data_IF_143379444624
#
_entry.id   IF_143379444624
#
_cell.length_a   1.000
_cell.length_b   1.000
_cell.length_c   1.000
_cell.angle_alpha   90.00
_cell.angle_beta   90.00
_cell.angle_gamma   90.00
#
_symmetry.space_group_name_H-M   'P 1'
#
loop_
_entity.id
_entity.type
_entity.pdbx_description
1 polymer ?
#
# COMPACT_ATOMS: atom_id res chain seq x y z
N UNK A 1 -16.38 22.10 -6.45
CA UNK A 1 -16.93 20.61 -7.89
C UNK A 1 -16.56 19.56 -7.56
N UNK A 2 -16.93 18.61 -8.21
CA UNK A 2 -16.28 17.25 -8.17
C UNK A 2 -15.77 16.33 -7.38
N UNK A 3 -16.92 16.21 -5.78
CA UNK A 3 -16.62 15.05 -4.62
C UNK A 3 -17.80 13.76 -5.67
N UNK A 4 -18.54 14.24 -6.23
CA UNK A 4 -19.29 13.23 -6.75
C UNK A 4 -18.72 12.66 -8.50
N UNK A 5 -18.46 12.82 -8.59
CA UNK A 5 -17.24 12.17 -9.89
C UNK A 5 -16.16 11.40 -9.73
N UNK A 6 -15.20 11.73 -8.93
CA UNK A 6 -14.05 10.62 -8.62
C UNK A 6 -14.29 9.60 -8.52
N UNK A 7 -15.45 9.09 -7.94
CA UNK A 7 -15.66 7.61 -7.61
C UNK A 7 -15.80 7.05 -8.99
N UNK A 8 -16.37 7.55 -9.98
CA UNK A 8 -16.62 7.45 -11.46
C UNK A 8 -15.90 7.50 -12.41
N UNK A 9 -14.40 7.85 -11.98
CA UNK A 9 -13.18 7.71 -12.30
C UNK A 9 -12.49 6.84 -12.06
N UNK A 10 -12.39 6.18 -11.00
CA UNK A 10 -11.99 5.34 -10.08
C UNK A 10 -11.56 3.87 -11.06
N UNK A 11 -12.76 3.63 -11.37
CA UNK A 11 -13.22 2.86 -12.82
C UNK A 11 -12.28 2.79 -13.56
N UNK A 12 -12.45 3.90 -14.22
CA UNK A 12 -11.35 4.38 -15.69
C UNK A 12 -9.79 4.30 -15.15
N UNK A 13 -9.58 4.32 -13.94
CA UNK A 13 -8.20 4.64 -13.70
C UNK A 13 -8.00 2.92 -13.43
N UNK A 14 -8.58 2.27 -13.12
CA UNK A 14 -8.12 0.42 -12.98
C UNK A 14 -8.36 -0.21 -14.60
N UNK A 15 -8.92 0.40 -15.64
CA UNK A 15 -8.78 0.12 -16.41
C UNK A 15 -7.37 0.41 -17.49
N UNK A 16 -7.10 2.28 -16.89
CA UNK A 16 -5.69 2.25 -17.71
C UNK A 16 -4.44 1.41 -16.84
N UNK A 17 -4.68 1.28 -15.66
CA UNK A 17 -4.16 -0.10 -14.75
C UNK A 17 -3.52 -1.14 -15.73
N UNK A 18 -4.99 -1.55 -16.41
CA UNK A 18 -5.04 -2.88 -17.41
C UNK A 18 -4.01 -2.76 -18.35
N UNK A 19 -4.48 -1.54 -18.89
CA UNK A 19 -3.44 -0.82 -20.19
C UNK A 19 -2.02 -1.18 -19.54
N UNK A 20 -1.56 0.11 -19.25
CA UNK A 20 -0.55 0.68 -19.06
C UNK A 20 0.32 -0.89 -18.11
N UNK A 21 -0.26 -1.82 -17.87
CA UNK A 21 0.45 -2.59 -16.62
C UNK A 21 0.41 -4.09 -18.18
N UNK A 22 -0.57 -4.46 -18.46
CA UNK A 22 -0.75 -5.64 -19.08
C UNK A 22 -0.55 -5.83 -20.60
N UNK A 23 -1.59 -4.70 -20.68
CA UNK A 23 -0.99 -4.60 -22.24
C UNK A 23 0.46 -4.36 -22.58
N UNK A 24 0.97 -3.13 -21.96
CA UNK A 24 2.06 -2.79 -21.93
C UNK A 24 3.09 -3.73 -22.11
N UNK A 25 3.03 -4.36 -20.88
CA UNK A 25 4.07 -5.66 -20.78
C UNK A 25 3.73 -7.00 -21.71
N UNK A 26 2.64 -7.06 -22.31
CA UNK A 26 3.03 -7.76 -23.90
C UNK A 26 3.50 -7.07 -25.16
N UNK A 27 3.42 -6.09 -24.87
CA UNK A 27 3.74 -5.22 -26.32
C UNK A 27 5.31 -5.05 -26.28
N UNK A 28 5.81 -5.10 -24.69
CA UNK A 28 7.06 -4.13 -24.70
C UNK A 28 8.17 -5.73 -24.29
N UNK A 29 7.26 -7.38 -24.68
CA UNK A 29 8.31 -8.28 -24.78
C UNK A 29 8.41 -8.90 -23.30
N UNK A 30 8.27 -8.20 -22.56
CA UNK A 30 8.32 -9.02 -20.99
C UNK A 30 7.76 -10.12 -20.22
N UNK A 31 5.84 -10.09 -21.23
CA UNK A 31 5.96 -11.94 -21.13
C UNK A 31 5.96 -12.80 -22.07
N UNK A 32 6.69 -12.37 -22.82
CA UNK A 32 7.67 -13.33 -23.74
C UNK A 32 9.02 -13.78 -23.34
N UNK A 33 9.59 -12.65 -22.46
CA UNK A 33 10.67 -13.29 -21.79
C UNK A 33 9.94 -14.12 -20.52
N UNK A 34 8.80 -13.96 -19.62
CA UNK A 34 8.79 -14.85 -18.63
C UNK A 34 8.39 -15.92 -19.18
N UNK A 35 7.58 -16.21 -20.38
CA UNK A 35 6.97 -17.77 -21.44
C UNK A 35 8.64 -18.32 -21.07
N UNK A 36 9.32 -17.63 -22.24
CA UNK A 36 10.75 -18.52 -22.58
C UNK A 36 11.38 -18.53 -21.07
N UNK A 37 11.45 -18.32 -19.78
CA UNK A 37 12.19 -18.62 -18.45
C UNK A 37 11.31 -19.89 -18.22
N UNK A 38 9.99 -19.72 -18.42
CA UNK A 38 9.20 -21.01 -17.68
C UNK A 38 9.19 -22.60 -18.45
N UNK A 39 9.77 -22.19 -20.01
CA UNK A 39 9.65 -22.72 -21.11
C UNK A 39 11.25 -23.91 -20.71
N UNK A 40 12.85 -22.88 -20.66
CA UNK A 40 13.82 -23.19 -20.25
C UNK A 40 13.99 -23.93 -18.94
N UNK A 41 13.01 -23.43 -18.00
CA UNK A 41 13.52 -24.25 -16.38
C UNK A 41 14.40 -23.67 -15.76
N UNK A 42 14.97 -22.41 -16.11
CA UNK A 42 16.26 -21.83 -15.64
C UNK A 42 16.10 -20.47 -15.62
N UNK A 43 16.51 -19.60 -14.53
CA UNK A 43 16.22 -18.93 -13.77
C UNK A 43 17.13 -17.56 -15.21
N UNK A 44 16.72 -16.87 -14.78
CA UNK A 44 16.88 -15.14 -15.37
C UNK A 44 18.29 -14.97 -15.12
N UNK A 45 19.60 -14.62 -16.41
CA UNK A 45 20.53 -14.26 -16.03
C UNK A 45 21.35 -15.63 -14.97
N UNK A 46 20.97 -16.35 -14.74
CA UNK A 46 21.82 -17.43 -13.66
C UNK A 46 21.51 -19.36 -14.41
N UNK A 47 22.56 -19.51 -13.53
CA UNK A 47 22.37 -21.19 -14.14
C UNK A 47 21.54 -21.92 -13.62
N UNK A 48 20.59 -21.38 -12.43
CA UNK A 48 20.04 -22.24 -11.12
C UNK A 48 18.76 -22.49 -11.71
N UNK A 49 17.94 -23.96 -11.73
CA UNK A 49 17.10 -24.44 -12.11
C UNK A 49 15.85 -23.68 -11.23
N UNK A 50 14.65 -23.12 -12.08
CA UNK A 50 13.22 -22.96 -11.49
C UNK A 50 12.91 -24.05 -10.84
N UNK A 51 12.12 -24.18 -9.42
CA UNK A 51 11.66 -24.99 -8.94
C UNK A 51 10.10 -25.05 -9.77
N UNK A 52 9.55 -26.10 -9.77
CA UNK A 52 8.36 -26.14 -10.45
C UNK A 52 7.05 -27.35 -9.45
N UNK A 53 7.51 -27.33 -8.38
CA UNK A 53 7.09 -28.41 -7.28
C UNK A 53 7.12 -27.84 -5.87
N UNK A 54 6.95 -26.77 -5.76
CA UNK A 54 7.46 -26.00 -3.74
C UNK A 54 6.31 -25.60 -3.04
N UNK A 55 4.72 -26.62 -3.66
CA UNK A 55 3.57 -26.58 -2.73
C UNK A 55 3.20 -28.01 -2.56
N UNK A 56 3.29 -29.04 -3.81
CA UNK A 56 2.81 -30.16 -4.42
C UNK A 56 1.19 -29.84 -4.51
N UNK A 57 0.98 -28.67 -5.14
CA UNK A 57 -0.56 -28.51 -5.53
C UNK A 57 -0.26 -28.08 -7.14
N UNK A 58 -0.14 -28.78 -7.96
CA UNK A 58 -0.30 -28.16 -9.16
C UNK A 58 -0.68 -26.59 -9.78
N UNK A 59 -1.90 -26.46 -9.60
CA UNK A 59 -2.44 -24.44 -10.28
C UNK A 59 -1.80 -23.95 -9.12
N UNK A 60 -1.38 -23.91 -8.06
CA UNK A 60 -0.31 -23.21 -7.40
C UNK A 60 1.19 -23.17 -7.90
N UNK A 61 1.69 -24.35 -7.64
CA UNK A 61 3.18 -24.52 -8.33
C UNK A 61 3.12 -23.69 -9.89
N UNK A 62 2.07 -23.90 -10.78
CA UNK A 62 2.43 -23.23 -12.07
C UNK A 62 1.93 -21.55 -11.99
N UNK A 63 1.18 -20.97 -10.78
CA UNK A 63 1.45 -20.01 -10.49
C UNK A 63 2.67 -19.24 -9.70
N UNK A 64 2.89 -19.91 -9.35
CA UNK A 64 4.47 -20.00 -8.36
C UNK A 64 6.06 -19.96 -9.61
N UNK A 65 5.71 -20.49 -10.80
CA UNK A 65 6.49 -20.84 -11.39
C UNK A 65 6.44 -19.65 -12.97
N UNK A 66 5.40 -19.02 -12.26
CA UNK A 66 5.53 -17.45 -13.34
C UNK A 66 5.64 -16.75 -12.38
N UNK A 67 5.52 -16.26 -10.94
CA UNK A 67 5.77 -15.12 -10.38
C UNK A 67 7.20 -14.98 -9.62
N UNK A 68 7.65 -16.43 -9.57
CA UNK A 68 9.15 -16.83 -9.02
C UNK A 68 10.23 -16.08 -10.08
N UNK A 69 10.19 -16.19 -10.90
CA UNK A 69 11.05 -15.58 -12.22
C UNK A 69 10.92 -13.80 -12.01
N UNK A 70 9.47 -13.92 -12.18
CA UNK A 70 9.25 -12.36 -11.78
C UNK A 70 9.17 -11.57 -10.95
N UNK A 71 9.68 -12.04 -9.52
CA UNK A 71 10.18 -11.45 -8.55
C UNK A 71 11.62 -11.48 -8.42
N UNK A 72 12.06 -12.49 -8.85
CA UNK A 72 13.90 -13.09 -8.56
C UNK A 72 14.93 -11.93 -8.60
N UNK A 73 14.25 -10.76 -9.43
CA UNK A 73 16.14 -9.60 -9.52
C UNK A 73 15.33 -8.86 -8.85
N UNK A 74 14.13 -8.86 -7.95
CA UNK A 74 14.06 -8.03 -6.85
C UNK A 74 14.70 -8.34 -5.91
N UNK A 75 14.69 -9.65 -5.80
CA UNK A 75 15.10 -10.42 -4.19
C UNK A 75 16.39 -10.68 -4.61
N UNK A 76 16.84 -11.01 -5.41
CA UNK A 76 18.51 -11.12 -5.27
C UNK A 76 19.52 -10.38 -5.42
N UNK A 77 18.36 -8.92 -6.27
CA UNK A 77 19.54 -7.89 -5.98
C UNK A 77 20.76 -7.35 -7.03
N UNK A 78 20.48 -8.59 -8.45
CA UNK A 78 20.83 -8.44 -9.44
C UNK A 78 20.95 -7.29 -10.76
N UNK A 79 19.50 -6.49 -10.10
CA UNK A 79 18.79 -5.02 -10.54
C UNK A 79 19.16 -4.30 -9.71
N UNK A 80 19.76 -3.51 -8.76
CA UNK A 80 19.80 -2.66 -8.07
C UNK A 80 18.47 -0.99 -8.01
N UNK A 81 18.26 -0.84 -9.54
CA UNK A 81 17.28 -0.30 -9.71
C UNK A 81 15.91 -0.50 -9.34
N UNK A 82 15.13 -1.89 -10.11
CA UNK A 82 14.18 -2.72 -9.10
C UNK A 82 14.39 -2.93 -8.17
N UNK A 83 15.36 -3.68 -7.53
CA UNK A 83 15.33 -3.80 -5.51
C UNK A 83 14.79 -2.62 -5.37
N UNK A 84 15.81 -1.31 -5.36
CA UNK A 84 15.55 -0.51 -5.19
C UNK A 84 14.14 0.50 -5.44
N UNK A 85 13.63 0.75 -6.46
CA UNK A 85 12.38 0.51 -6.57
C UNK A 85 11.20 -0.25 -5.85
N UNK A 86 11.53 -1.41 -5.39
CA UNK A 86 10.69 -2.31 -4.67
C UNK A 86 10.55 -2.29 -3.37
N UNK A 87 11.55 -1.30 -2.79
CA UNK A 87 11.52 -1.27 -1.74
C UNK A 87 10.77 0.25 -1.44
N UNK A 88 11.06 1.16 -2.02
CA UNK A 88 9.91 2.42 -2.22
C UNK A 88 8.21 2.10 -2.32
N UNK A 89 8.62 0.94 -3.09
CA UNK A 89 6.97 0.35 -3.82
C UNK A 89 6.30 -0.40 -2.51
N UNK A 90 7.45 -1.00 -1.78
CA UNK A 90 6.18 -1.85 -0.53
C UNK A 90 6.13 -1.25 0.92
N UNK A 91 7.06 -0.03 0.73
CA UNK A 91 6.69 1.24 2.13
C UNK A 91 5.35 1.69 1.35
N UNK A 92 5.14 2.05 0.48
CA UNK A 92 3.61 2.23 -0.51
C UNK A 92 2.62 1.60 0.08
N UNK A 93 2.95 0.52 -0.16
CA UNK A 93 2.00 -0.66 0.22
C UNK A 93 1.69 -0.72 1.17
N UNK A 94 2.33 -0.97 2.56
CA UNK A 94 2.07 -1.04 3.65
C UNK A 94 1.58 -0.09 4.21
N UNK A 95 1.57 0.96 4.17
CA UNK A 95 1.35 2.10 4.86
C UNK A 95 0.08 2.38 4.08
N UNK A 96 -0.20 2.12 2.94
CA UNK A 96 -1.68 2.44 2.27
C UNK A 96 -2.53 1.16 2.75
N UNK A 97 -2.04 -0.39 3.07
CA UNK A 97 -2.70 -1.22 3.65
C UNK A 97 -3.28 -0.92 5.15
N UNK A 98 -2.08 -0.44 5.98
CA UNK A 98 -2.13 0.39 7.15
C UNK A 98 -4.20 1.17 7.31
N UNK A 99 -4.12 1.58 6.06
CA UNK A 99 -5.38 2.95 6.25
C UNK A 99 -6.77 1.71 5.49
N UNK A 100 -6.44 0.73 4.73
CA UNK A 100 -6.97 -0.02 3.89
C UNK A 100 -7.66 -1.37 5.58
N UNK A 101 -6.84 -1.57 6.50
CA UNK A 101 -7.30 -2.60 7.85
C UNK A 101 -8.12 -1.21 8.50
N UNK A 102 -7.30 -0.10 8.99
CA UNK A 102 -8.61 0.81 9.67
C UNK A 102 -9.53 1.20 9.31
N UNK A 103 -10.03 1.34 7.75
CA UNK A 103 -11.14 1.39 7.32
C UNK A 103 -12.10 0.29 7.80
N UNK A 104 -11.91 -1.03 8.12
CA UNK A 104 -12.49 -1.99 8.02
C UNK A 104 -12.84 -1.90 9.94
N UNK A 105 -12.40 -1.15 10.51
CA UNK A 105 -13.37 -0.91 11.80
C UNK A 105 -14.08 0.33 12.01
N UNK A 106 -14.74 0.97 10.99
CA UNK A 106 -15.53 1.86 10.55
C UNK A 106 -16.61 1.31 10.68
N UNK A 107 -17.53 1.78 11.98
CA UNK A 107 -19.08 1.41 11.64
C UNK A 107 -19.97 1.70 10.32
N UNK A 108 -19.75 2.46 9.83
CA UNK A 108 -20.12 3.16 8.44
C UNK A 108 -20.13 2.20 7.40
N UNK A 109 -18.95 1.34 7.39
CA UNK A 109 -18.23 0.17 6.68
C UNK A 109 -19.29 -1.20 6.58
N UNK A 110 -20.13 -1.38 5.44
CA UNK A 110 -20.73 -2.09 5.43
C UNK A 110 -20.75 -3.02 4.38
N UNK A 111 -19.57 -3.00 3.79
CA UNK A 111 -19.44 -4.03 2.20
C UNK A 111 -18.84 -4.80 2.21
N UNK A 112 -18.88 -6.66 2.26
CA UNK A 112 -18.19 -7.19 2.38
C UNK A 112 -16.85 -7.06 2.20
N UNK A 113 -16.43 -6.81 0.77
CA UNK A 113 -14.72 -6.84 0.42
C UNK A 113 -13.88 -5.44 0.95
N UNK A 114 -14.76 -4.08 1.94
CA UNK A 114 -14.26 -3.51 2.50
C UNK A 114 -13.73 -4.16 3.57
N UNK A 115 -14.90 -4.88 4.49
CA UNK A 115 -14.50 -5.23 5.57
C UNK A 115 -13.47 -6.91 6.22
N UNK A 116 -13.69 -6.84 4.60
CA UNK A 116 -12.33 -8.64 4.69
C UNK A 116 -11.25 -8.19 3.37
N UNK A 117 -10.61 -7.27 4.39
CA UNK A 117 -9.62 -6.60 3.02
C UNK A 117 -8.49 -7.66 2.57
N UNK A 118 -8.73 -8.66 3.34
CA UNK A 118 -7.71 -9.98 2.72
C UNK A 118 -8.30 -10.72 1.45
N UNK A 119 -9.62 -10.94 0.92
CA UNK A 119 -9.84 -10.75 -0.26
C UNK A 119 -9.83 -9.74 -1.22
N UNK A 120 -9.48 -8.87 -1.13
CA UNK A 120 -8.83 -7.61 -2.09
C UNK A 120 -7.26 -7.78 -2.37
N UNK A 121 -6.54 -8.09 -0.60
CA UNK A 121 -5.17 -8.40 -1.11
C UNK A 121 -4.72 -10.03 -1.82
N UNK A 122 -5.67 -10.75 -1.33
CA UNK A 122 -5.55 -11.95 -2.48
C UNK A 122 -5.29 -11.98 -3.81
N UNK A 123 -6.53 -11.03 -4.29
CA UNK A 123 -7.15 -10.42 -5.49
C UNK A 123 -6.21 -9.70 -6.25
N UNK A 124 -5.05 -8.63 -5.75
CA UNK A 124 -4.12 -8.00 -5.69
C UNK A 124 -3.07 -8.45 -5.92
N UNK A 125 -2.58 -9.70 -5.75
CA UNK A 125 -1.43 -11.02 -5.93
C UNK A 125 -1.93 -11.28 -6.97
N UNK A 126 -3.36 -11.60 -7.50
CA UNK A 126 -3.41 -12.11 -8.70
C UNK A 126 -3.40 -11.51 -9.87
N UNK A 127 -3.89 -9.94 -10.04
CA UNK A 127 -4.18 -9.38 -11.10
C UNK A 127 -3.09 -8.13 -10.69
N UNK A 128 -3.17 -6.70 -10.08
CA UNK A 128 -2.32 -6.15 -9.41
C UNK A 128 -2.61 -5.00 -8.39
N UNK A 129 -1.79 -4.44 -7.95
CA UNK A 129 -1.99 -3.10 -6.84
C UNK A 129 -2.36 -2.15 -7.60
N UNK A 130 -2.25 -1.81 -9.06
CA UNK A 130 -2.51 -1.00 -10.08
C UNK A 130 -3.87 -0.58 -10.53
N UNK A 131 -4.31 -2.46 -10.25
CA UNK A 131 -5.69 -2.51 -10.99
C UNK A 131 -6.87 -2.70 -9.70
N UNK A 132 -6.38 -3.55 -9.03
CA UNK A 132 -7.44 -3.34 -7.64
C UNK A 132 -7.41 -2.44 -6.87
N UNK A 133 -6.30 -1.86 -6.24
CA UNK A 133 -6.57 -0.30 -5.47
C UNK A 133 -7.21 0.42 -5.95
N UNK A 134 -7.86 1.18 -7.09
CA UNK A 134 -8.65 1.58 -7.96
C UNK A 134 -10.21 1.43 -7.68
N UNK A 135 -10.18 -0.21 -8.14
CA UNK A 135 -11.20 -0.80 -7.61
C UNK A 135 -11.80 -1.00 -5.87
N UNK A 136 -10.79 -1.15 -5.24
CA UNK A 136 -10.96 -0.93 -3.71
C UNK A 136 -11.75 -0.04 -3.43
N UNK A 137 -11.23 1.34 -3.83
CA UNK A 137 -11.46 2.74 -3.65
C UNK A 137 -12.98 3.46 -4.21
N UNK A 138 -13.14 2.30 -5.22
CA UNK A 138 -14.69 2.60 -5.68
C UNK A 138 -15.44 2.01 -4.95
N UNK A 139 -15.35 0.81 -4.92
CA UNK A 139 -16.70 -0.49 -4.10
C UNK A 139 -16.10 0.96 -2.47
N UNK A 140 -15.34 1.58 -1.58
CA UNK A 140 -15.26 1.88 -0.69
C UNK A 140 -16.62 2.90 -0.63
N UNK A 141 -15.44 4.09 -2.12
CA UNK A 141 -16.70 5.05 -2.06
C UNK A 141 -18.08 5.23 -3.04
N UNK A 142 -18.80 4.00 -3.31
CA UNK A 142 -20.28 4.15 -3.03
C UNK A 142 -20.76 2.58 -1.98
N UNK A 143 -20.16 2.07 -1.12
CA UNK A 143 -20.78 1.40 -0.82
C UNK A 143 -20.54 1.96 0.74
N UNK A 144 -19.76 2.47 1.60
CA UNK A 144 -19.73 3.13 2.92
C UNK A 144 -20.17 3.90 3.05
N UNK A 145 -21.16 5.01 3.96
CA UNK A 145 -21.30 5.78 4.12
C UNK A 145 -20.52 6.68 5.26
N UNK A 146 -19.12 6.21 5.17
CA UNK A 146 -18.26 7.17 5.67
C UNK A 146 -18.37 8.84 5.16
N UNK A 147 -18.81 8.66 3.76
CA UNK A 147 -19.02 10.04 2.83
C UNK A 147 -20.67 10.19 3.66
N UNK A 148 -21.06 11.51 4.54
CA UNK A 148 -20.33 12.64 4.91
C UNK A 148 -20.68 12.48 6.48
N UNK A 149 -20.85 11.55 6.85
CA UNK A 149 -21.94 11.40 8.44
C UNK A 149 -20.84 10.72 9.58
N UNK A 150 -20.92 11.86 10.34
CA UNK A 150 -19.87 12.24 11.35
C UNK A 150 -20.10 10.40 12.52
N UNK A 151 -21.53 9.57 12.54
CA UNK A 151 -21.59 8.45 13.30
C UNK A 151 -20.88 7.07 12.57
N UNK A 152 -20.92 7.26 11.04
CA UNK A 152 -20.36 6.29 10.21
C UNK A 152 -18.82 5.97 9.76
N UNK A 153 -18.22 7.16 10.52
CA UNK A 153 -16.83 7.35 10.65
C UNK A 153 -16.39 7.18 12.35
N UNK A 154 -16.84 6.73 13.29
CA UNK A 154 -16.58 6.01 14.44
C UNK A 154 -15.60 4.41 14.63
N UNK A 155 -15.11 4.35 15.35
CA UNK A 155 -14.76 3.23 15.62
C UNK A 155 -15.17 2.90 17.07
N UNK A 156 -16.19 1.98 17.50
CA UNK A 156 -16.11 1.15 18.57
C UNK A 156 -15.39 1.06 19.43
N UNK A 157 -15.04 1.04 21.10
CA UNK A 157 -14.69 1.30 22.05
C UNK A 157 -13.95 -0.54 21.79
N UNK A 158 -14.83 -1.15 21.82
CA UNK A 158 -14.26 -2.97 21.66
C UNK A 158 -13.48 -2.90 20.53
N UNK A 159 -13.04 -2.19 19.48
CA UNK A 159 -12.60 -2.45 18.31
C UNK A 159 -11.07 -1.73 18.30
N UNK A 160 -10.92 -1.11 19.30
CA UNK A 160 -9.27 -0.38 19.69
C UNK A 160 -8.08 -0.95 19.69
N UNK A 161 -8.76 -2.18 20.60
CA UNK A 161 -7.24 -3.54 20.63
C UNK A 161 -6.99 -3.66 19.07
N UNK A 162 -7.58 -3.63 18.39
CA UNK A 162 -7.24 -4.32 16.91
C UNK A 162 -6.79 -2.99 16.30
N UNK A 163 -7.25 -2.06 16.30
CA UNK A 163 -6.61 -0.84 15.62
C UNK A 163 -5.17 -0.17 16.19
N UNK A 164 -5.15 -0.47 17.46
CA UNK A 164 -3.96 -0.08 17.89
C UNK A 164 -2.56 -1.09 17.69
N UNK A 165 -3.40 -2.59 17.26
CA UNK A 165 -2.16 -4.31 16.47
C UNK A 165 -2.14 -3.95 15.36
N UNK A 166 -2.37 -2.42 14.49
CA UNK A 166 -2.40 -2.77 13.03
C UNK A 166 -0.94 -2.18 12.85
N UNK A 167 -0.17 -1.79 13.56
CA UNK A 167 1.47 -1.69 13.05
C UNK A 167 2.36 -3.09 12.82
N UNK A 168 1.79 -3.09 14.21
CA UNK A 168 2.50 -4.62 14.72
C UNK A 168 2.17 -5.66 13.98
N UNK A 169 0.78 -6.03 13.38
CA UNK A 169 0.53 -6.97 12.46
C UNK A 169 0.93 -6.43 11.17
N UNK A 170 0.82 -5.41 10.41
CA UNK A 170 1.55 -4.62 9.22
C UNK A 170 3.25 -5.46 9.46
N UNK A 171 3.80 -5.38 10.52
CA UNK A 171 5.23 -5.44 10.76
C UNK A 171 5.26 -6.91 10.62
N UNK A 172 4.77 -8.01 10.95
CA UNK A 172 4.37 -9.22 10.90
C UNK A 172 4.38 -10.17 10.32
N UNK A 173 2.96 -9.56 9.52
CA UNK A 173 2.81 -10.25 8.14
C UNK A 173 2.78 -9.84 7.19
N UNK A 174 3.43 -8.48 6.71
CA UNK A 174 3.56 -8.16 5.53
C UNK A 174 5.29 -7.54 5.96
N UNK A 175 5.67 -6.53 6.21
CA UNK A 175 7.25 -6.38 6.51
C UNK A 175 8.37 -7.67 6.98
N UNK A 176 8.31 -8.40 7.87
CA UNK A 176 9.02 -9.48 7.68
C UNK A 176 8.93 -10.59 6.74
N UNK A 177 8.03 -11.00 6.12
CA UNK A 177 7.96 -12.27 5.34
C UNK A 177 8.84 -11.31 4.33
N UNK A 178 8.49 -9.86 3.35
CA UNK A 178 9.07 -8.84 2.54
C UNK A 178 10.79 -8.62 2.41
N UNK A 179 10.75 -8.54 4.01
CA UNK A 179 12.72 -8.56 4.20
C UNK A 179 13.16 -9.79 4.31
N UNK A 180 12.42 -10.71 4.27
CA UNK A 180 12.89 -12.38 4.36
C UNK A 180 13.18 -12.33 2.81
N UNK A 181 12.26 -12.37 1.99
CA UNK A 181 12.37 -12.76 0.47
C UNK A 181 13.84 -11.91 -0.12
N UNK A 182 13.98 -10.69 0.36
CA UNK A 182 14.97 -9.74 -0.33
C UNK A 182 16.55 -9.97 0.66
N UNK A 183 16.59 -10.74 1.36
CA UNK A 183 17.77 -11.21 1.87
C UNK A 183 18.55 -11.68 0.95
N UNK A 184 19.75 -11.90 0.62
CA UNK A 184 21.10 -11.98 -0.02
C UNK A 184 21.49 -13.56 0.60
N UNK A 185 21.23 -14.50 -0.95
CA UNK A 185 21.76 -15.90 -0.35
C UNK A 185 23.29 -15.64 0.47
N UNK A 186 24.22 -15.03 0.07
CA UNK A 186 25.04 -15.33 0.41
C UNK A 186 25.67 -14.86 2.18
N UNK A 187 24.77 -14.53 2.60
CA UNK A 187 24.52 -13.90 3.94
C UNK A 187 23.02 -14.19 4.70
N UNK A 188 22.47 -15.02 4.10
CA UNK A 188 21.12 -15.71 4.48
C UNK A 188 21.72 -16.67 5.52
N UNK A 189 21.34 -17.34 6.94
CA UNK A 189 21.39 -18.35 7.44
C UNK A 189 21.20 -19.99 6.81
N UNK A 190 21.80 -20.75 7.37
CA UNK A 190 21.55 -22.24 6.58
C UNK A 190 20.02 -22.35 7.40
N UNK A 191 19.08 -22.13 8.37
CA UNK A 191 18.14 -22.53 8.70
C UNK A 191 16.91 -21.31 7.73
N UNK A 192 17.38 -20.48 7.07
CA UNK A 192 16.24 -20.02 6.19
C UNK A 192 16.32 -20.53 4.79
N UNK A 193 14.91 -21.05 4.35
CA UNK A 193 14.58 -21.60 3.12
C UNK A 193 15.41 -21.21 1.68
N UNK A 194 15.57 -21.34 0.69
CA UNK A 194 16.41 -21.06 -0.62
C UNK A 194 15.37 -19.31 -1.32
N UNK A 195 15.86 -18.72 -1.83
CA UNK A 195 14.99 -18.04 -2.07
C UNK A 195 13.98 -17.91 -3.21
N UNK A 196 13.61 -18.89 -3.51
CA UNK A 196 12.69 -19.32 -4.81
C UNK A 196 11.67 -19.61 -3.67
N UNK A 197 11.91 -20.01 -2.33
CA UNK A 197 11.05 -20.85 -1.33
C UNK A 197 10.37 -19.26 -0.71
N UNK A 198 11.26 -18.28 -0.68
CA UNK A 198 10.90 -17.03 0.20
C UNK A 198 10.30 -16.80 -0.33
N UNK A 199 10.59 -16.38 -1.87
CA UNK A 199 9.87 -15.65 -3.01
C UNK A 199 8.25 -16.25 -2.96
N UNK A 200 8.35 -17.46 -3.27
CA UNK A 200 6.96 -18.16 -3.08
C UNK A 200 6.15 -18.17 -1.94
N UNK A 201 6.59 -17.78 -0.23
CA UNK A 201 6.21 -17.67 1.00
C UNK A 201 5.03 -16.44 1.13
N UNK A 202 6.32 -15.72 0.60
CA UNK A 202 5.58 -14.03 0.36
C UNK A 202 4.73 -13.82 -0.42
N UNK A 203 4.67 -14.68 -1.68
CA UNK A 203 3.12 -14.06 -2.37
C UNK A 203 1.97 -14.42 -1.76
N UNK A 204 2.01 -15.02 -0.47
CA UNK A 204 0.52 -15.11 0.42
C UNK A 204 0.25 -14.10 1.72
N UNK A 205 1.52 -13.08 1.23
CA UNK A 205 1.13 -11.91 2.43
C UNK A 205 -0.20 -11.46 2.86
N UNK A 206 -0.99 -11.41 2.28
CA UNK A 206 -2.02 -10.65 2.57
C UNK A 206 -2.59 -11.64 3.58
N UNK A 207 -2.36 -12.72 3.43
CA UNK A 207 -3.07 -13.67 4.28
C UNK A 207 -2.41 -14.15 5.69
N UNK A 208 -0.97 -13.98 5.25
CA UNK A 208 -0.11 -13.83 6.44
C UNK A 208 -0.97 -12.35 7.70
N UNK A 209 -0.73 -11.52 6.69
CA UNK A 209 -1.12 -10.48 7.63
C UNK A 209 -2.33 -10.74 8.20
N UNK A 210 -3.77 -11.13 7.51
CA UNK A 210 -5.04 -11.25 7.96
C UNK A 210 -5.15 -12.23 9.43
N UNK A 211 -4.36 -13.67 9.20
CA UNK A 211 -3.88 -14.23 10.07
C UNK A 211 -3.26 -13.61 11.32
N UNK A 212 -2.07 -12.92 11.06
CA UNK A 212 -1.52 -12.52 12.04
C UNK A 212 -1.72 -11.64 12.98
N UNK A 213 -3.17 -10.52 12.41
CA UNK A 213 -4.23 -9.43 12.77
C UNK A 213 -5.01 -9.94 13.27
N UNK A 214 -5.66 -11.14 13.28
CA UNK A 214 -6.91 -11.85 13.91
C UNK A 214 -6.40 -12.68 15.17
N UNK A 215 -4.93 -12.77 14.89
CA UNK A 215 -4.99 -14.07 15.99
C UNK A 215 -3.83 -12.88 17.01
N UNK A 216 -3.36 -12.13 16.89
CA UNK A 216 -2.91 -11.05 18.09
C UNK A 216 -3.77 -10.45 18.74
N UNK A 217 -4.97 -9.88 17.27
CA UNK A 217 -6.18 -9.54 18.48
C UNK A 217 -6.78 -10.16 19.25
N UNK A 218 -6.92 -11.14 19.15
CA UNK A 218 -7.95 -12.72 19.19
C UNK A 218 -7.73 -12.20 21.38
N UNK A 219 -5.93 -12.87 20.74
CA UNK A 219 -5.30 -13.11 21.82
C UNK A 219 -4.96 -11.72 23.01
N UNK A 220 -4.79 -10.88 22.44
CA UNK A 220 -4.77 -9.88 23.56
C UNK A 220 -5.99 -8.86 23.85
N UNK A 221 -7.17 -9.65 23.30
CA UNK A 221 -8.34 -8.91 23.76
C UNK A 221 -8.84 -10.14 24.87
N UNK A 222 -7.78 -11.64 25.13
CA UNK A 222 -8.52 -12.39 26.56
C UNK A 222 -7.97 -11.29 27.72
N UNK A 223 -7.11 -10.84 27.37
CA UNK A 223 -6.60 -10.44 28.62
C UNK A 223 -6.45 -8.58 29.17
N UNK A 224 -7.43 -7.92 28.05
CA UNK A 224 -8.01 -6.40 27.84
C UNK A 224 -9.23 -6.42 28.70
N UNK A 225 -9.00 -5.27 29.51
CA UNK A 225 -9.96 -5.10 30.24
C UNK A 225 -11.24 -4.03 29.77
N UNK A 226 -12.38 -4.03 30.12
CA UNK A 226 -13.50 -3.23 29.35
C UNK A 226 -13.08 -1.67 29.13
N UNK A 227 -13.08 -1.12 28.33
CA UNK A 227 -12.77 0.62 28.00
C UNK A 227 -13.69 1.06 28.72
N UNK A 228 -14.08 2.37 29.56
CA UNK A 228 -15.34 2.92 29.91
C UNK A 228 -15.42 4.31 28.63
N UNK A 229 -16.52 4.28 28.27
CA UNK A 229 -17.28 5.12 27.50
C UNK A 229 -16.34 6.79 27.63
N UNK A 230 -16.15 7.15 28.83
CA UNK A 230 -15.97 8.28 29.15
C UNK A 230 -14.41 8.76 28.59
N UNK A 231 -13.30 7.69 28.31
CA UNK A 231 -12.08 7.19 28.10
C UNK A 231 -11.68 7.21 26.69
N UNK A 232 -12.95 6.83 25.53
CA UNK A 232 -13.26 5.92 24.82
C UNK A 232 -12.54 7.36 23.74
N UNK A 233 -13.17 8.35 23.81
CA UNK A 233 -12.75 9.30 22.67
C UNK A 233 -11.49 10.06 22.31
N UNK A 234 -10.53 9.94 23.66
CA UNK A 234 -9.33 10.50 24.09
C UNK A 234 -8.45 9.15 23.19
N UNK A 235 -8.61 7.74 24.01
CA UNK A 235 -8.00 6.27 23.09
C UNK A 235 -8.23 6.33 22.13
N UNK A 236 -9.18 6.72 21.31
CA UNK A 236 -9.60 6.69 19.77
C UNK A 236 -8.37 7.37 19.05
N UNK A 237 -8.81 8.67 19.52
CA UNK A 237 -7.73 9.69 18.72
C UNK A 237 -6.42 9.38 19.37
N UNK A 238 -5.79 8.95 20.36
CA UNK A 238 -4.20 8.46 20.26
C UNK A 238 -3.98 6.95 19.38
N UNK A 239 -5.06 6.21 19.61
CA UNK A 239 -5.20 4.67 18.15
C UNK A 239 -4.65 5.35 17.05
N UNK A 240 -5.67 5.91 16.99
CA UNK A 240 -5.32 6.45 15.36
C UNK A 240 -4.22 7.28 14.73
N UNK A 241 -3.93 8.20 15.89
CA UNK A 241 -2.43 9.01 15.55
C UNK A 241 -1.65 7.78 15.10
N UNK A 242 -1.22 7.16 16.31
CA UNK A 242 -0.57 6.04 16.50
C UNK A 242 -0.27 5.10 14.66
N UNK A 243 -1.32 4.75 14.55
CA UNK A 243 -1.47 4.06 13.12
C UNK A 243 -1.11 4.82 12.21
N UNK A 244 -1.94 6.55 11.75
CA UNK A 244 -0.96 7.46 11.29
C UNK A 244 0.06 7.44 11.11
N UNK A 245 1.01 7.66 12.09
CA UNK A 245 2.38 7.76 12.25
C UNK A 245 2.87 6.98 11.80
N UNK A 246 2.54 5.47 11.98
CA UNK A 246 3.74 4.34 11.51
C UNK A 246 3.26 4.54 9.93
N UNK A 247 2.07 4.29 9.43
CA UNK A 247 1.50 4.49 7.79
C UNK A 247 2.29 5.47 7.23
N UNK A 248 2.24 6.98 7.93
CA UNK A 248 3.40 7.96 6.96
C UNK A 248 5.07 7.83 7.15
N UNK A 249 5.17 7.11 8.26
CA UNK A 249 7.06 6.61 8.49
C UNK A 249 7.06 5.90 7.53
N UNK A 250 6.85 4.82 7.57
CA UNK A 250 6.91 3.65 6.55
C UNK A 250 6.55 4.16 5.28
N UNK A 251 5.87 5.21 4.81
CA UNK A 251 5.73 5.17 3.63
C UNK A 251 6.90 6.91 2.86
N UNK A 252 6.99 7.56 4.03
CA UNK A 252 8.06 8.55 3.63
C UNK A 252 9.03 8.18 3.71
N UNK A 253 9.60 7.50 4.62
CA UNK A 253 11.20 7.19 4.82
C UNK A 253 11.95 6.41 3.86
N UNK A 254 11.22 5.22 3.08
CA UNK A 254 11.63 4.73 1.64
C UNK A 254 11.38 5.53 0.76
N UNK A 255 10.62 6.76 0.80
CA UNK A 255 10.42 7.32 -0.22
C UNK A 255 11.57 7.98 -0.22
N UNK A 256 11.96 8.77 0.51
CA UNK A 256 13.12 10.14 0.98
C UNK A 256 14.66 9.44 1.14
N UNK A 257 14.33 8.11 1.51
CA UNK A 257 15.58 7.37 1.12
C UNK A 257 15.62 7.21 -0.66
N UNK A 258 14.79 6.66 -0.94
CA UNK A 258 14.98 6.52 -2.34
C UNK A 258 15.17 7.51 -3.19
N UNK A 259 14.64 8.85 -3.18
CA UNK A 259 15.53 10.10 -3.96
C UNK A 259 16.86 10.95 -3.46
N UNK A 260 17.15 10.26 -2.07
CA UNK A 260 18.45 10.84 -1.60
C UNK A 260 19.34 9.81 -2.18
N UNK A 261 19.28 8.65 -1.76
CA UNK A 261 20.16 8.18 -2.84
C UNK A 261 20.27 8.18 -4.50
N UNK A 262 19.39 8.11 -4.90
CA UNK A 262 19.21 8.20 -6.45
C UNK A 262 20.22 9.70 -6.72
N UNK A 263 19.78 10.72 -6.02
CA UNK A 263 20.15 11.89 -6.17
C UNK A 263 21.63 11.92 -5.70
N UNK A 264 22.08 11.03 -4.53
CA UNK A 264 23.69 10.88 -4.24
C UNK A 264 24.50 10.39 -5.40
N UNK A 265 23.91 9.26 -5.99
CA UNK A 265 24.51 8.96 -7.43
C UNK A 265 24.52 9.85 -8.01
N UNK A 266 24.04 10.73 -8.33
CA UNK A 266 24.63 11.62 -9.42
C UNK A 266 25.54 13.23 -8.72
N UNK A 267 25.22 13.23 -7.53
CA UNK A 267 26.02 14.15 -7.00
C UNK A 267 27.45 14.09 -6.84
N UNK A 268 27.53 12.93 -5.86
CA UNK A 268 28.54 11.88 -5.93
C UNK A 268 29.08 10.59 -6.00
N UNK A 269 28.76 10.43 -7.37
CA UNK A 269 29.16 9.09 -7.96
C UNK A 269 30.34 8.67 -7.76
N UNK A 270 31.45 9.10 -7.26
CA UNK A 270 32.88 8.48 -6.26
C UNK A 270 32.26 7.58 -5.70
N UNK A 271 31.34 7.84 -4.71
CA UNK A 271 30.89 7.23 -3.62
C UNK A 271 30.29 5.80 -3.77
N UNK A 272 30.10 5.60 -4.93
CA UNK A 272 29.56 3.98 -5.85
C UNK A 272 30.23 3.66 -7.08
N UNK A 273 30.06 2.05 -6.82
CA UNK A 273 30.95 1.75 -8.23
C UNK A 273 30.25 2.45 -9.28
N UNK A 274 30.62 2.50 -11.01
CA UNK A 274 30.41 3.15 -11.94
C UNK A 274 28.72 2.47 -12.54
N UNK A 275 28.66 0.89 -12.20
CA UNK A 275 27.63 0.53 -12.62
C UNK A 275 26.34 0.59 -11.46
N UNK A 276 26.78 1.00 -10.31
CA UNK A 276 25.75 0.80 -9.46
C UNK A 276 24.82 2.77 -9.63
N UNK A 277 25.96 3.54 -9.46
CA UNK A 277 25.38 4.55 -9.81
C UNK A 277 24.74 4.75 -10.97
N UNK A 278 25.20 4.57 -12.07
CA UNK A 278 24.33 4.13 -13.53
C UNK A 278 22.82 3.93 -13.40
N UNK A 279 22.90 2.90 -12.33
CA UNK A 279 21.84 2.01 -12.32
C UNK A 279 20.83 2.98 -11.05
N UNK A 280 21.43 3.39 -10.56
CA UNK A 280 20.80 4.22 -9.62
C UNK A 280 20.37 5.42 -9.80
N UNK A 281 20.54 6.26 -11.13
CA UNK A 281 20.54 7.48 -11.66
C UNK A 281 18.50 7.55 -11.68
N UNK A 282 18.08 8.82 -11.02
CA UNK A 282 16.82 8.98 -10.87
C UNK A 282 16.25 8.53 -12.00
N UNK A 283 16.67 9.08 -13.69
CA UNK A 283 15.90 9.02 -14.53
C UNK A 283 16.14 7.21 -15.10
N UNK A 284 16.94 6.35 -14.47
CA UNK A 284 17.00 4.94 -14.71
C UNK A 284 15.62 4.15 -13.33
N UNK A 285 15.88 4.63 -12.39
CA UNK A 285 14.78 3.67 -11.53
C UNK A 285 13.21 4.83 -11.39
N UNK A 286 13.35 6.16 -11.96
CA UNK A 286 11.50 6.56 -11.41
C UNK A 286 11.24 7.07 -12.75
N UNK A 287 11.96 7.08 -13.84
CA UNK A 287 11.42 7.51 -15.22
C UNK A 287 10.97 6.35 -15.90
N UNK A 288 8.94 6.49 -15.85
CA UNK A 288 8.87 5.09 -16.36
C UNK A 288 8.85 5.00 -18.07
N UNK A 289 8.77 3.64 -18.85
CA UNK A 289 8.63 4.11 -19.87
C UNK A 289 7.22 3.75 -19.94
N UNK A 290 6.67 4.94 -20.85
CA UNK A 290 5.26 4.90 -22.06
C UNK A 290 4.88 3.79 -22.63
N UNK A 291 3.59 3.37 -21.81
CA UNK A 291 3.03 2.58 -23.09
C UNK A 291 2.45 2.56 -24.67
N UNK A 292 2.43 3.92 -24.83
CA UNK A 292 2.86 4.34 -26.11
C UNK A 292 3.89 4.41 -27.08
N UNK A 293 5.29 4.10 -26.74
CA UNK A 293 6.51 4.82 -27.01
C UNK A 293 6.97 3.81 -27.95
N UNK A 294 6.60 2.61 -27.75
CA UNK A 294 6.98 1.37 -28.50
C UNK A 294 8.27 0.93 -28.30
N UNK A 295 8.81 1.16 -27.32
CA UNK A 295 9.86 0.68 -26.29
C UNK A 295 10.28 -1.21 -26.03
N UNK A 296 10.75 -2.09 -26.08
CA UNK A 296 10.99 -2.89 -26.23
C UNK A 296 12.34 -3.28 -24.71
N UNK A 297 11.80 -4.03 -24.06
CA UNK A 297 12.47 -4.57 -22.42
C UNK A 297 13.93 -5.35 -23.01
N UNK A 298 14.97 -5.10 -23.21
CA UNK A 298 16.15 -5.82 -23.01
C UNK A 298 16.41 -6.97 -22.17
N UNK A 299 15.76 -6.84 -21.05
CA UNK A 299 16.11 -7.53 -19.50
C UNK A 299 15.14 -8.01 -19.71
N UNK A 300 15.07 -9.11 -18.15
CA UNK A 300 13.73 -9.58 -17.69
C UNK A 300 13.32 -8.27 -16.22
N UNK A 301 14.45 -7.58 -15.79
CA UNK A 301 14.93 -6.60 -14.75
C UNK A 301 14.20 -5.36 -15.04
N UNK A 302 14.44 -4.92 -16.31
CA UNK A 302 13.89 -3.57 -17.44
C UNK A 302 12.13 -3.89 -17.27
N UNK A 303 12.22 -4.78 -17.97
CA UNK A 303 10.29 -5.25 -18.18
C UNK A 303 9.68 -5.47 -16.94
N UNK A 304 10.41 -6.10 -15.78
CA UNK A 304 9.93 -5.89 -14.39
C UNK A 304 9.68 -4.68 -13.93
N UNK A 305 10.83 -3.68 -14.11
CA UNK A 305 10.89 -2.89 -13.45
C UNK A 305 9.66 -1.86 -13.74
N UNK A 306 9.63 -1.55 -15.45
CA UNK A 306 8.24 -0.97 -15.98
C UNK A 306 7.24 -1.19 -15.50
N UNK A 307 6.68 -2.56 -15.37
CA UNK A 307 5.35 -3.01 -14.97
C UNK A 307 5.60 -2.75 -13.60
N UNK A 308 5.93 -2.70 -12.84
CA UNK A 308 6.27 -2.26 -10.89
C UNK A 308 6.26 -1.16 -11.18
N UNK A 309 6.62 0.14 -11.71
CA UNK A 309 6.44 1.45 -11.84
C UNK A 309 4.97 1.97 -12.27
N UNK A 310 4.34 1.06 -13.03
CA UNK A 310 3.10 1.53 -13.85
C UNK A 310 1.88 0.99 -12.22
N UNK A 311 2.36 -0.07 -11.99
CA UNK A 311 1.34 -0.91 -10.57
C UNK A 311 1.46 -0.10 -9.48
N UNK A 312 2.46 0.78 -8.98
CA UNK A 312 3.13 1.63 -8.13
C UNK A 312 1.89 2.79 -8.68
N UNK A 313 2.50 3.71 -9.40
CA UNK A 313 2.15 4.72 -9.97
C UNK A 313 0.14 4.96 -10.30
N UNK A 314 -0.13 3.91 -10.50
CA UNK A 314 -1.72 3.81 -10.85
C UNK A 314 -2.36 3.49 -9.55
N UNK A 315 -1.82 3.00 -8.45
CA UNK A 315 -2.51 2.12 -7.73
C UNK A 315 -2.23 3.78 -6.16
N UNK A 316 -1.38 3.90 -6.62
CA UNK A 316 -1.46 5.13 -5.19
C UNK A 316 -2.02 6.44 -5.68
N UNK A 317 -2.23 6.61 -7.61
CA UNK A 317 -3.12 7.67 -8.22
C UNK A 317 -4.66 7.46 -7.59
N UNK A 318 -4.86 6.41 -7.74
CA UNK A 318 -6.10 5.91 -7.14
C UNK A 318 -6.49 6.04 -5.93
N UNK A 319 -5.82 5.19 -4.84
CA UNK A 319 -6.14 5.73 -3.56
C UNK A 319 -5.93 7.30 -3.01
N UNK A 320 -5.01 8.18 -4.25
CA UNK A 320 -4.87 9.78 -3.86
C UNK A 320 -6.46 10.23 -3.87
N UNK A 321 -6.94 9.68 -5.07
CA UNK A 321 -8.14 10.13 -5.60
C UNK A 321 -9.46 10.08 -4.79
N UNK A 322 -9.27 8.70 -3.99
CA UNK A 322 -9.93 8.37 -2.81
C UNK A 322 -9.77 9.22 -1.16
N UNK A 323 -8.57 9.63 -1.19
CA UNK A 323 -8.61 9.90 0.22
C UNK A 323 -8.89 11.75 -0.27
N UNK A 324 -8.39 11.86 -1.13
CA UNK A 324 -9.36 13.62 -1.71
C UNK A 324 -10.65 13.56 -1.68
N UNK A 325 -11.20 12.63 -1.88
CA UNK A 325 -12.84 12.48 -1.88
C UNK A 325 -13.51 12.80 -0.88
N UNK A 326 -12.91 11.63 0.43
CA UNK A 326 -12.73 12.04 1.40
C UNK A 326 -12.78 12.99 2.33
N UNK A 327 -11.68 13.85 1.96
CA UNK A 327 -11.34 15.12 2.70
C UNK A 327 -11.35 16.34 2.76
N UNK A 328 -12.28 16.10 0.98
CA UNK A 328 -12.93 17.33 1.29
C UNK A 328 -14.80 17.11 1.30
N UNK A 329 -14.78 15.79 1.29
CA UNK A 329 -16.56 15.34 2.17
C UNK A 329 -16.63 15.75 3.13
N UNK A 330 -15.38 15.40 4.38
CA UNK A 330 -15.25 15.73 5.82
C UNK A 330 -15.10 17.18 5.71
N UNK A 331 -14.66 17.90 5.37
CA UNK A 331 -14.67 19.48 5.32
C UNK A 331 -16.03 20.11 4.96
N UNK A 332 -16.44 19.46 4.07
CA UNK A 332 -17.64 20.26 3.43
C UNK A 332 -18.85 19.95 4.44
N UNK A 333 -18.74 18.63 5.20
CA UNK A 333 -20.08 18.37 6.09
C UNK A 333 -19.86 19.37 7.71
N UNK A 334 -18.23 19.84 7.73
CA UNK A 334 -17.92 20.77 8.57
C UNK A 334 -18.49 21.92 8.77
N UNK A 335 -18.54 22.49 6.81
CA UNK A 335 -19.28 23.94 6.66
C UNK A 335 -17.83 24.82 5.95
N UNK A 336 -16.54 24.11 6.24
CA UNK A 336 -15.56 24.78 5.77
C UNK A 336 -15.49 24.13 3.97
N UNK A 337 -15.17 25.58 3.50
CA UNK A 337 -14.79 25.30 1.75
C UNK A 337 -13.18 25.49 1.69
N UNK A 338 -12.67 24.16 1.13
CA UNK A 338 -11.91 23.55 0.45
C UNK A 338 -11.75 23.85 -1.14
N UNK A 339 -10.90 25.24 -0.98
CA UNK A 339 -10.09 25.60 -2.41
C UNK A 339 -9.17 24.72 -3.41
N UNK A 340 -9.69 24.54 -4.17
CA UNK A 340 -9.20 23.77 -5.20
C UNK A 340 -7.73 23.55 -5.54
N UNK A 341 -7.16 25.25 -5.48
CA UNK A 341 -5.94 25.18 -5.88
C UNK A 341 -5.19 25.00 -4.57
N UNK A 342 -5.21 25.58 -3.44
CA UNK A 342 -4.78 25.24 -2.07
C UNK A 342 -4.57 23.82 -1.87
N UNK A 343 -5.47 23.07 -1.97
CA UNK A 343 -5.59 21.70 -2.11
C UNK A 343 -4.55 21.11 -2.94
N UNK A 344 -4.31 21.35 -4.34
CA UNK A 344 -3.63 20.92 -5.15
C UNK A 344 -2.08 21.40 -4.63
N UNK A 345 -2.00 22.79 -3.84
CA UNK A 345 -0.61 22.52 -3.63
C UNK A 345 0.02 22.00 -2.28
N UNK A 346 -0.95 21.82 -1.90
CA UNK A 346 -0.93 21.22 -0.46
C UNK A 346 -0.63 19.56 -0.97
N UNK A 347 -1.09 18.91 -1.76
CA UNK A 347 -1.24 17.06 -2.23
C UNK A 347 0.09 17.34 -3.07
N UNK A 348 0.56 18.51 -3.67
CA UNK A 348 1.65 18.68 -4.25
C UNK A 348 3.37 18.59 -3.14
N UNK A 349 3.03 19.54 -2.32
CA UNK A 349 4.14 19.39 -1.30
C UNK A 349 4.29 18.16 -0.52
N UNK A 350 3.11 17.65 -0.38
CA UNK A 350 3.03 16.23 0.79
C UNK A 350 3.89 15.01 -0.36
N UNK A 351 3.02 15.25 -1.78
CA UNK A 351 3.59 14.05 -2.37
C UNK A 351 5.49 14.20 -3.00
N UNK A 352 5.42 15.73 -2.79
CA UNK A 352 7.56 15.78 -3.29
C UNK A 352 7.77 15.06 -1.58
N UNK A 353 7.05 15.50 -0.51
CA UNK A 353 8.16 15.41 0.80
C UNK A 353 8.06 13.59 1.12
N UNK A 354 6.67 13.28 1.16
CA UNK A 354 6.49 11.66 1.75
C UNK A 354 6.12 10.87 0.46
N UNK A 355 5.94 11.18 -0.89
CA UNK A 355 5.84 10.65 -2.20
C UNK A 355 3.87 10.20 -1.61
N UNK A 356 3.30 9.98 -2.75
CA UNK A 356 1.98 9.60 -3.29
C UNK A 356 1.36 9.29 -1.81
N UNK A 357 1.46 7.99 -1.64
CA UNK A 357 1.14 7.07 -0.76
C UNK A 357 0.90 7.95 0.67
N UNK A 358 2.12 8.51 1.33
CA UNK A 358 2.37 9.44 2.08
C UNK A 358 1.59 10.41 2.32
N UNK A 359 1.09 11.06 1.42
CA UNK A 359 -0.10 12.55 1.26
C UNK A 359 -1.17 11.40 1.30
N UNK A 360 -1.37 10.49 0.77
CA UNK A 360 -2.70 10.21 0.90
C UNK A 360 -2.90 9.85 2.56
N UNK A 361 -1.37 9.22 3.10
CA UNK A 361 -1.98 8.93 4.70
C UNK A 361 -2.24 10.27 5.38
N UNK A 362 -1.52 11.54 5.26
CA UNK A 362 -1.82 12.45 5.98
C UNK A 362 -3.23 13.20 5.47
N UNK A 363 -3.75 13.15 4.48
CA UNK A 363 -4.95 13.66 4.22
C UNK A 363 -6.24 12.81 4.88
N UNK A 364 -6.36 11.49 5.05
CA UNK A 364 -6.60 10.55 5.54
C UNK A 364 -6.62 10.81 7.09
N UNK A 365 -5.32 11.40 7.81
CA UNK A 365 -5.39 11.58 9.28
C UNK A 365 -5.71 12.78 9.89
N UNK A 366 -5.54 14.22 8.87
CA UNK A 366 -6.36 15.50 8.81
C UNK A 366 -7.58 14.98 8.68
N UNK A 367 -8.28 14.36 8.40
CA UNK A 367 -9.89 14.32 8.19
C UNK A 367 -10.57 13.56 8.97
N UNK A 368 -9.65 12.48 9.75
CA UNK A 368 -10.36 12.12 11.12
C UNK A 368 -10.06 13.06 12.05
N UNK A 369 -8.65 13.71 12.42
CA UNK A 369 -8.36 14.80 13.29
C UNK A 369 -9.43 15.73 13.47
N UNK A 370 -9.98 16.33 12.13
CA UNK A 370 -11.27 17.21 11.97
C UNK A 370 -12.27 16.69 12.62
N UNK A 371 -12.78 15.28 11.95
CA UNK A 371 -13.87 14.30 12.22
C UNK A 371 -13.90 14.26 14.13
N UNK A 372 -12.96 14.09 14.31
CA UNK A 372 -12.98 13.73 16.51
C UNK A 372 -12.61 15.45 17.22
N UNK A 373 -11.99 16.35 16.36
CA UNK A 373 -12.34 17.28 16.96
C UNK A 373 -13.85 17.80 17.56
N UNK A 374 -14.81 17.63 15.97
CA UNK A 374 -16.10 18.46 16.14
C UNK A 374 -16.80 17.11 17.30
N UNK A 375 -16.24 16.18 18.07
CA UNK A 375 -16.64 15.72 18.94
C UNK A 375 -16.84 15.81 20.26
N UNK A 376 -15.52 16.81 20.45
CA UNK A 376 -15.00 17.06 21.83
C UNK A 376 -16.36 18.19 21.57
N UNK A 377 -16.31 19.56 21.21
CA UNK A 377 -16.60 20.67 21.27
C UNK A 377 -18.94 20.18 21.19
N UNK A 378 -18.83 19.41 20.68
CA UNK A 378 -20.03 18.90 20.95
C UNK A 378 -20.94 18.18 22.38
N UNK A 379 -20.42 17.28 22.52
CA UNK A 379 -20.43 17.03 24.12
C UNK A 379 -20.49 17.81 25.22
N UNK A 380 -19.49 18.65 25.12
CA UNK A 380 -18.99 20.08 26.06
C UNK A 380 -20.50 21.22 25.30
N UNK A 381 -21.18 21.50 24.85
CA UNK A 381 -22.26 22.03 24.31
C UNK A 381 -23.29 20.97 24.61
N UNK A 382 -23.46 19.72 24.75
CA UNK A 382 -24.71 19.30 25.09
C UNK A 382 -24.61 18.87 26.89
N UNK A 383 -23.61 19.16 27.45
CA UNK A 383 -23.28 18.86 28.27
C UNK A 383 -23.92 20.26 29.50
N UNK A 384 -23.48 21.64 28.84
CA UNK A 384 -23.68 22.46 29.31
C UNK A 384 -24.72 23.18 29.40
N UNK A 385 -25.81 22.58 28.08
CA UNK A 385 -26.99 22.75 27.74
C UNK A 385 -27.82 22.12 28.90
N UNK A 386 -27.55 20.58 29.36
CA UNK A 386 -27.87 19.38 29.99
C UNK A 386 -28.17 19.87 31.18
N UNK A 387 -27.10 21.41 32.06
CA UNK A 387 -26.57 21.65 33.22
C UNK A 387 -27.74 22.75 33.06
N UNK A 388 -27.91 23.56 31.92
CA UNK A 388 -28.77 24.97 31.91
C UNK A 388 -30.37 24.58 32.19
N UNK A 389 -30.84 23.29 32.18
CA UNK A 389 -32.11 22.73 32.13
C UNK A 389 -32.24 22.19 33.13
N UNK A 390 -31.92 22.00 34.28
CA UNK A 390 -31.79 21.47 35.25
C UNK A 390 -31.59 22.10 36.42
N UNK A 391 -30.92 23.31 36.71
CA UNK A 391 -30.85 24.25 37.26
C UNK A 391 -32.26 25.53 36.89
#
# INVERSE_FOLDING_TARGET
>A
MCTGAIRYLLPLVSLFGVYSIFVFARQNGLLSIIEHVGASGILPETDERLRTNITGVDALDRLLATLIPFFWPTADGSAPNLTFYGLKFSGAIGGLWSLVLLETFRTGNKSFLVLYPVIIGVLLQLFTFGVMMPIYAALHLFTSRTLPARQSSEIPSRSLTGVNLIPISVILGYFLPSFAMVLPAETTPDFLPPTQERIAFWQAWPIWLWLTHSMITRITALFSSPVSDSQGAKRTRSALRRVYAFAFTITAVPHIAAWSLSLSAVAFPTLFGQEVAAALHPARVFLNAMPWSGVQAQSLSEGVLWFLQWDHVVGVCGMLLWAIDLYVAAHRARKVNVGCIGLAVKVGLLCAVSGVAGAVVELMWERDEMLLQGLGQEKEKGVQTGKARKG
#
